data_IF_335973700982
#
_entry.id   IF_335973700982
#
_cell.length_a   1.000
_cell.length_b   1.000
_cell.length_c   1.000
_cell.angle_alpha   90.00
_cell.angle_beta   90.00
_cell.angle_gamma   90.00
#
_symmetry.space_group_name_H-M   'P 1'
#
loop_
_entity.id
_entity.type
_entity.pdbx_description
1 polymer ?
#
# COMPACT_ATOMS: atom_id res chain seq x y z
N UNK A 1 -6.95 7.96 -30.81
CA UNK A 1 -5.18 7.57 -30.14
C UNK A 1 -5.24 8.63 -29.22
N UNK A 2 -5.70 8.22 -27.96
CA UNK A 2 -5.60 9.08 -26.78
C UNK A 2 -4.35 8.99 -25.76
N UNK A 3 -3.06 9.59 -25.37
CA UNK A 3 -2.51 9.17 -24.09
C UNK A 3 -3.21 9.01 -22.83
N UNK A 4 -3.08 7.61 -22.47
CA UNK A 4 -3.87 7.33 -21.20
C UNK A 4 -2.09 7.59 -20.48
N UNK A 5 -2.00 8.62 -20.14
CA UNK A 5 -1.37 8.98 -18.85
C UNK A 5 -1.82 9.20 -17.30
N UNK A 6 -1.96 8.59 -16.76
CA UNK A 6 -2.25 8.95 -15.22
C UNK A 6 -1.35 8.47 -14.15
N UNK A 7 -0.29 8.58 -14.03
CA UNK A 7 0.81 8.27 -13.52
C UNK A 7 0.83 9.26 -12.18
N UNK A 8 0.04 9.73 -11.35
CA UNK A 8 -0.67 10.39 -10.09
C UNK A 8 0.66 9.83 -9.28
N UNK A 9 2.23 9.69 -9.35
CA UNK A 9 2.81 10.01 -8.46
C UNK A 9 3.34 10.92 -7.58
N UNK A 10 3.57 10.08 -6.21
CA UNK A 10 3.64 11.25 -5.29
C UNK A 10 4.79 12.12 -5.45
N UNK A 11 5.07 13.21 -4.69
CA UNK A 11 6.42 13.84 -5.06
C UNK A 11 7.59 13.42 -4.05
N UNK A 12 8.81 13.98 -4.32
CA UNK A 12 10.02 13.12 -3.71
C UNK A 12 9.68 13.68 -2.14
N UNK A 13 9.69 14.38 -1.69
CA UNK A 13 9.15 15.13 -0.86
C UNK A 13 7.87 14.56 0.08
N UNK A 14 6.77 14.12 -0.49
CA UNK A 14 6.01 13.63 0.09
C UNK A 14 6.31 12.02 0.64
N UNK A 15 7.12 11.23 -0.12
CA UNK A 15 7.83 10.17 -0.11
C UNK A 15 8.34 10.38 1.35
N UNK A 16 9.39 11.08 1.44
CA UNK A 16 10.65 11.38 2.40
C UNK A 16 9.58 11.50 3.49
N UNK A 17 8.60 12.70 3.74
CA UNK A 17 8.06 12.79 5.03
C UNK A 17 7.39 11.59 5.67
N UNK A 18 6.77 10.35 4.59
CA UNK A 18 5.83 9.73 5.26
C UNK A 18 6.87 7.94 6.03
N UNK A 19 8.30 8.64 5.05
CA UNK A 19 9.13 7.47 5.72
C UNK A 19 9.16 7.94 7.13
N UNK A 20 10.08 9.39 7.38
CA UNK A 20 10.22 9.82 8.78
C UNK A 20 8.95 9.99 9.74
N UNK A 21 7.86 9.71 8.97
CA UNK A 21 6.56 9.90 10.21
C UNK A 21 6.56 8.32 10.80
N UNK A 22 6.31 7.72 9.64
CA UNK A 22 6.68 6.06 10.20
C UNK A 22 7.77 5.99 11.18
N UNK A 23 9.26 6.07 10.69
CA UNK A 23 10.30 5.84 11.63
C UNK A 23 9.95 6.97 12.93
N UNK A 24 9.65 8.30 12.92
CA UNK A 24 9.12 8.48 13.98
C UNK A 24 7.95 7.96 15.10
N UNK A 25 6.99 7.80 14.61
CA UNK A 25 6.08 6.65 15.02
C UNK A 25 6.50 5.58 15.47
N UNK A 26 7.42 4.63 14.85
CA UNK A 26 7.88 2.84 15.62
C UNK A 26 9.06 3.83 16.99
N UNK A 27 9.90 4.33 16.33
CA UNK A 27 11.07 5.01 17.32
C UNK A 27 10.22 6.04 18.63
N UNK A 28 9.20 6.73 18.83
CA UNK A 28 8.51 7.44 19.90
C UNK A 28 7.82 6.03 20.62
N UNK A 29 7.07 5.15 20.24
CA UNK A 29 6.27 3.68 20.96
C UNK A 29 7.54 2.75 21.28
N UNK A 30 8.69 2.92 20.31
CA UNK A 30 9.46 1.99 21.22
C UNK A 30 10.25 2.79 22.83
N UNK A 31 10.30 4.11 22.04
CA UNK A 31 11.11 4.97 23.58
C UNK A 31 10.20 4.39 24.73
N UNK A 32 8.52 4.95 24.42
CA UNK A 32 8.04 5.08 25.23
C UNK A 32 7.74 3.53 26.50
N UNK A 33 7.86 2.87 25.75
CA UNK A 33 8.04 1.16 25.98
C UNK A 33 9.20 1.62 26.77
N UNK A 34 10.60 1.43 26.53
CA UNK A 34 11.87 1.40 27.48
C UNK A 34 11.30 2.25 28.46
N UNK A 35 11.10 3.44 28.40
CA UNK A 35 11.20 4.04 29.85
C UNK A 35 9.70 4.35 30.54
N UNK A 36 9.21 3.13 30.18
CA UNK A 36 7.93 2.84 31.29
C UNK A 36 8.66 2.28 32.43
N UNK A 37 8.12 2.61 33.41
CA UNK A 37 8.79 1.51 34.88
C UNK A 37 8.11 0.29 35.48
N UNK A 38 8.43 -0.53 34.91
CA UNK A 38 7.71 -2.05 34.48
C UNK A 38 8.78 -3.12 34.36
N UNK A 39 8.26 -4.29 34.66
CA UNK A 39 9.09 -5.68 34.65
C UNK A 39 9.62 -5.72 32.45
N UNK A 40 10.51 -6.14 32.69
CA UNK A 40 11.36 -6.24 31.82
C UNK A 40 9.69 -7.39 30.40
N UNK A 41 9.64 -8.12 31.57
CA UNK A 41 8.11 -9.16 31.37
C UNK A 41 7.10 -8.29 30.26
N UNK A 42 6.73 -7.71 31.25
CA UNK A 42 5.88 -6.46 30.82
C UNK A 42 6.17 -5.98 29.50
N UNK A 43 7.46 -5.17 29.50
CA UNK A 43 8.04 -4.61 28.48
C UNK A 43 7.73 -5.27 26.78
N UNK A 44 8.64 -6.98 27.31
CA UNK A 44 8.56 -7.75 26.04
C UNK A 44 7.07 -8.37 25.37
N UNK A 45 5.68 -8.18 26.51
CA UNK A 45 4.65 -8.74 26.07
C UNK A 45 4.12 -7.53 25.23
N UNK A 46 4.51 -5.74 25.72
CA UNK A 46 4.04 -4.74 24.95
C UNK A 46 4.76 -4.90 23.52
N UNK A 47 6.12 -5.20 23.43
CA UNK A 47 6.89 -5.26 22.40
C UNK A 47 6.42 -6.13 20.99
N UNK A 48 6.18 -7.53 21.62
CA UNK A 48 5.44 -8.53 20.73
C UNK A 48 4.05 -7.91 20.30
N UNK A 49 3.37 -7.32 20.98
CA UNK A 49 2.04 -7.14 20.16
C UNK A 49 2.12 -5.60 19.73
N UNK A 50 3.24 -5.33 19.70
CA UNK A 50 3.49 -3.77 18.85
C UNK A 50 4.18 -4.46 17.69
N UNK A 51 4.75 -5.20 17.38
CA UNK A 51 5.53 -5.75 16.18
C UNK A 51 4.80 -6.27 15.15
N UNK A 52 4.08 -7.46 15.89
CA UNK A 52 2.52 -7.96 15.48
C UNK A 52 1.79 -7.25 14.66
N UNK A 53 1.07 -6.25 14.96
CA UNK A 53 0.10 -5.15 14.98
C UNK A 53 0.85 -4.32 13.72
N UNK A 54 2.11 -3.74 13.89
CA UNK A 54 2.57 -3.05 13.02
C UNK A 54 3.19 -4.06 11.66
N UNK A 55 4.10 -4.74 11.99
CA UNK A 55 3.79 -6.13 10.50
C UNK A 55 2.40 -6.51 9.82
N UNK A 56 1.14 -7.01 10.64
CA UNK A 56 -0.13 -6.81 9.89
C UNK A 56 0.00 -5.89 9.55
N UNK A 57 -0.61 -4.74 9.71
CA UNK A 57 -0.39 -3.63 9.11
C UNK A 57 0.01 -3.05 7.71
N UNK A 58 1.32 -3.25 7.80
CA UNK A 58 2.24 -3.44 6.82
C UNK A 58 1.37 -4.51 5.59
N UNK A 59 1.69 -5.39 6.03
CA UNK A 59 1.21 -6.55 4.88
C UNK A 59 -0.84 -6.72 4.88
N UNK A 60 -1.58 -6.12 5.53
CA UNK A 60 -2.80 -5.19 5.04
C UNK A 60 -2.85 -4.20 4.15
N UNK A 61 -1.91 -3.59 4.10
CA UNK A 61 -1.82 -2.44 3.63
C UNK A 61 -0.76 -2.95 2.31
N UNK A 62 -0.61 -3.90 2.10
CA UNK A 62 0.22 -4.48 0.80
C UNK A 62 -1.23 -5.11 0.04
N UNK A 63 -1.64 -6.40 0.44
CA UNK A 63 -2.66 -6.93 -0.14
C UNK A 63 -4.19 -5.99 0.13
N UNK A 64 -4.19 -4.66 0.21
CA UNK A 64 -4.85 -3.34 -0.23
C UNK A 64 -4.76 -2.98 -1.37
N UNK A 65 -3.29 -2.67 -1.78
CA UNK A 65 -2.98 -2.35 -2.84
C UNK A 65 -3.15 -3.60 -3.51
N UNK A 66 -2.14 -4.43 -4.07
CA UNK A 66 -2.26 -5.34 -4.77
C UNK A 66 -3.78 -5.57 -5.31
N UNK A 67 -4.88 -5.74 -4.26
CA UNK A 67 -6.01 -5.62 -4.69
C UNK A 67 -6.99 -4.40 -5.54
N UNK A 68 -6.13 -3.69 -5.33
CA UNK A 68 -6.86 -2.04 -5.98
C UNK A 68 -6.06 -2.45 -7.27
N UNK A 69 -4.49 -2.56 -7.67
CA UNK A 69 -3.38 -2.70 -8.87
C UNK A 69 -4.35 -4.11 -9.68
N UNK A 70 -4.47 -4.85 -9.09
CA UNK A 70 -5.17 -6.17 -10.17
C UNK A 70 -6.77 -5.94 -10.33
N UNK A 71 -7.70 -5.40 -10.25
CA UNK A 71 -8.73 -4.89 -10.76
C UNK A 71 -8.65 -3.56 -11.69
N UNK A 72 -7.36 -3.11 -11.17
CA UNK A 72 -6.84 -2.16 -12.35
C UNK A 72 -6.66 -2.76 -13.86
N UNK A 73 -5.94 -3.75 -13.49
CA UNK A 73 -5.35 -4.38 -14.50
C UNK A 73 -6.39 -5.05 -15.71
N UNK A 74 -7.14 -6.03 -14.83
CA UNK A 74 -8.70 -6.63 -15.40
C UNK A 74 -9.02 -5.74 -16.20
N UNK A 75 -8.88 -4.85 -15.23
CA UNK A 75 -10.41 -3.63 -16.56
C UNK A 75 -9.80 -3.11 -17.65
N UNK A 76 -8.28 -2.64 -17.96
CA UNK A 76 -7.93 -2.53 -19.01
C UNK A 76 -7.87 -3.86 -20.01
N UNK A 77 -7.69 -4.75 -20.12
CA UNK A 77 -7.60 -6.24 -19.98
C UNK A 77 -8.93 -6.12 -21.04
N UNK A 78 -9.96 -5.87 -19.95
CA UNK A 78 -11.57 -6.43 -20.42
C UNK A 78 -11.94 -4.51 -21.52
N UNK A 79 -11.50 -3.66 -21.41
CA UNK A 79 -11.05 -2.64 -22.23
C UNK A 79 -10.55 -3.05 -23.74
N UNK A 80 -9.14 -3.56 -23.71
CA UNK A 80 -8.47 -4.11 -24.94
C UNK A 80 -9.35 -5.34 -25.61
N UNK A 81 -9.81 -6.29 -24.80
CA UNK A 81 -10.77 -7.33 -25.53
C UNK A 81 -11.70 -6.81 -25.97
N UNK A 82 -12.47 -5.77 -25.84
CA UNK A 82 -14.03 -5.62 -26.11
C UNK A 82 -12.96 -4.57 -27.32
N UNK A 83 -12.56 -3.73 -27.28
CA UNK A 83 -12.04 -3.31 -28.48
C UNK A 83 -11.72 -4.24 -29.83
N UNK A 84 -10.74 -5.65 -29.46
CA UNK A 84 -10.56 -6.25 -30.34
C UNK A 84 -11.74 -7.18 -31.37
N UNK A 85 -12.89 -7.30 -30.24
CA UNK A 85 -14.02 -7.88 -30.69
C UNK A 85 -14.48 -7.23 -31.63
N UNK A 86 -14.93 -5.53 -31.72
CA UNK A 86 -15.48 -4.48 -31.96
C UNK A 86 -14.82 -4.31 -33.30
N UNK A 87 -13.89 -4.61 -33.45
CA UNK A 87 -12.70 -4.25 -34.46
C UNK A 87 -13.14 -5.60 -35.69
N UNK A 88 -13.22 -6.61 -34.93
CA UNK A 88 -13.08 -7.96 -35.76
C UNK A 88 -14.40 -7.72 -36.50
N UNK A 89 -15.69 -7.87 -35.66
CA UNK A 89 -16.94 -7.69 -35.90
C UNK A 89 -17.75 -6.58 -36.74
N UNK A 90 -16.38 -5.76 -37.43
CA UNK A 90 -17.67 -4.14 -37.97
C UNK A 90 -18.41 -4.87 -38.97
N UNK A 91 -19.56 -4.34 -38.88
CA UNK A 91 -20.58 -5.04 -39.97
C UNK A 91 -20.80 -3.79 -41.07
N UNK A 92 -19.86 -3.43 -41.55
CA UNK A 92 -19.87 -2.31 -43.04
C UNK A 92 -18.13 -2.23 -43.70
N UNK A 93 -18.12 -3.94 -43.56
CA UNK A 93 -17.75 -4.07 -45.11
C UNK A 93 -18.22 -5.38 -45.74
#
# INVERSE_FOLDING_TARGET
>A
MGAIKSSRGHSSAWVVQTWVSFALSIGGLSLGILCLPVDAWVKGYMGMGTAFALGSTASLAKTVRDLHEDKQITARIDEAKVERLLAEHHPLK
#
